data_IF_000569006813
#
_entry.id   IF_000569006813
#
_cell.length_a   1.000
_cell.length_b   1.000
_cell.length_c   1.000
_cell.angle_alpha   90.00
_cell.angle_beta   90.00
_cell.angle_gamma   90.00
#
_symmetry.space_group_name_H-M   'P 1'
#
loop_
_entity.id
_entity.type
_entity.pdbx_description
1 polymer ?
#
# COMPACT_ATOMS: atom_id res chain seq x y z
N UNK A 1 -38.41 -29.24 57.42
CA UNK A 1 -37.64 -28.16 57.10
C UNK A 1 -36.58 -28.10 56.99
N UNK A 2 -35.74 -29.44 57.04
CA UNK A 2 -34.47 -29.64 56.63
C UNK A 2 -34.28 -29.85 55.13
N UNK A 3 -34.88 -30.49 54.41
CA UNK A 3 -34.64 -30.59 52.91
C UNK A 3 -35.01 -29.16 51.88
N UNK A 4 -35.42 -28.18 52.73
CA UNK A 4 -35.79 -26.99 52.57
C UNK A 4 -34.25 -25.94 52.53
N UNK A 5 -34.01 -26.46 53.97
CA UNK A 5 -32.67 -25.69 54.27
C UNK A 5 -31.22 -25.96 53.26
N UNK A 6 -31.31 -27.00 52.66
CA UNK A 6 -30.33 -27.72 52.25
C UNK A 6 -30.55 -27.59 50.24
N UNK A 7 -31.93 -27.62 50.15
CA UNK A 7 -32.12 -26.97 48.60
C UNK A 7 -31.99 -25.48 48.22
N UNK A 8 -31.80 -24.46 49.34
CA UNK A 8 -31.25 -23.48 49.47
C UNK A 8 -29.90 -23.05 49.80
N UNK A 9 -29.52 -23.85 50.18
CA UNK A 9 -27.74 -23.85 50.01
C UNK A 9 -27.64 -24.10 48.87
N UNK A 10 -27.92 -24.92 48.27
CA UNK A 10 -27.63 -25.58 46.69
C UNK A 10 -27.32 -24.46 46.15
N UNK A 11 -28.72 -24.11 45.95
CA UNK A 11 -29.00 -22.88 45.23
C UNK A 11 -27.75 -21.78 45.17
N UNK A 12 -27.65 -21.58 46.22
CA UNK A 12 -26.96 -20.34 46.66
C UNK A 12 -25.34 -20.98 46.56
N UNK A 13 -24.88 -21.67 46.68
CA UNK A 13 -23.77 -22.17 46.41
C UNK A 13 -23.46 -22.13 44.69
N UNK A 14 -24.40 -22.71 44.15
CA UNK A 14 -24.41 -22.76 42.62
C UNK A 14 -24.33 -21.19 41.93
N UNK A 15 -25.23 -20.64 42.62
CA UNK A 15 -25.28 -18.91 42.22
C UNK A 15 -23.59 -18.47 42.52
N UNK A 16 -23.38 -18.36 43.76
CA UNK A 16 -21.80 -18.25 43.90
C UNK A 16 -21.09 -19.18 43.00
N UNK A 17 -20.46 -19.82 42.57
CA UNK A 17 -19.74 -20.86 41.57
C UNK A 17 -20.30 -19.84 40.10
N UNK A 18 -20.99 -19.34 40.07
CA UNK A 18 -21.31 -19.20 38.78
C UNK A 18 -21.07 -17.75 38.79
N UNK A 19 -21.31 -17.22 39.83
CA UNK A 19 -20.93 -15.32 39.88
C UNK A 19 -19.45 -15.37 39.88
N UNK A 20 -18.70 -16.16 40.45
CA UNK A 20 -17.05 -16.27 40.61
C UNK A 20 -16.43 -16.81 39.29
N UNK A 21 -17.16 -18.00 38.38
CA UNK A 21 -16.70 -18.23 37.46
C UNK A 21 -16.67 -17.13 36.44
N UNK A 22 -17.82 -16.36 36.19
CA UNK A 22 -18.40 -15.10 35.39
C UNK A 22 -17.50 -13.90 35.64
N UNK A 23 -16.79 -13.59 37.44
CA UNK A 23 -16.32 -12.75 37.40
C UNK A 23 -14.52 -13.37 37.10
N UNK A 24 -14.09 -14.08 36.91
CA UNK A 24 -12.68 -14.69 36.50
C UNK A 24 -12.38 -14.54 34.83
N UNK A 25 -14.12 -15.06 34.42
CA UNK A 25 -13.64 -14.73 32.79
C UNK A 25 -14.34 -13.19 32.31
N UNK A 26 -14.85 -12.71 33.11
CA UNK A 26 -14.21 -10.89 32.66
C UNK A 26 -13.28 -10.45 33.39
N UNK A 27 -12.62 -10.98 34.02
CA UNK A 27 -11.08 -10.34 34.44
C UNK A 27 -10.15 -10.92 33.42
N UNK A 28 -10.02 -11.63 33.08
CA UNK A 28 -9.41 -12.28 31.61
C UNK A 28 -9.80 -12.45 30.78
N UNK A 29 -10.93 -11.60 30.22
CA UNK A 29 -11.19 -11.01 29.16
C UNK A 29 -10.54 -9.69 28.92
N UNK A 30 -9.92 -9.22 30.08
CA UNK A 30 -10.06 -7.65 30.17
C UNK A 30 -8.45 -7.67 30.28
N UNK A 31 -7.91 -8.73 30.26
CA UNK A 31 -6.27 -8.77 30.49
C UNK A 31 -5.57 -9.21 29.33
N UNK A 32 -6.63 -9.11 27.99
CA UNK A 32 -5.95 -9.56 26.54
C UNK A 32 -4.58 -8.57 26.25
N UNK A 33 -3.05 -9.37 26.59
CA UNK A 33 -2.07 -8.02 25.84
C UNK A 33 -2.41 -7.82 24.78
N UNK A 34 -1.77 -6.70 24.60
CA UNK A 34 -1.72 -5.84 23.31
C UNK A 34 -0.86 -6.59 22.17
N UNK A 35 -1.53 -6.51 20.91
CA UNK A 35 -0.59 -6.59 19.76
C UNK A 35 0.55 -6.32 19.84
N UNK A 36 1.77 -7.45 19.42
CA UNK A 36 2.76 -6.85 19.64
C UNK A 36 3.59 -7.60 18.01
N UNK A 37 4.73 -6.53 17.70
CA UNK A 37 4.98 -6.79 16.28
C UNK A 37 4.41 -6.97 14.84
N UNK A 38 3.30 -5.95 14.92
CA UNK A 38 2.74 -6.10 13.55
C UNK A 38 3.76 -5.35 12.21
N UNK A 39 3.70 -6.39 11.12
CA UNK A 39 4.73 -6.08 10.23
C UNK A 39 3.96 -5.85 8.63
N UNK A 40 4.45 -5.48 7.64
CA UNK A 40 4.53 -5.95 7.00
C UNK A 40 5.11 -6.83 6.02
N UNK A 41 4.29 -7.87 5.70
CA UNK A 41 4.80 -9.17 5.36
C UNK A 41 5.75 -9.41 3.56
N UNK A 42 4.36 -8.30 2.96
CA UNK A 42 4.34 -7.82 1.59
C UNK A 42 3.32 -6.59 1.22
N UNK A 43 3.72 -6.08 0.30
CA UNK A 43 3.37 -4.93 -0.18
C UNK A 43 3.49 -4.98 -2.08
N UNK A 44 2.71 -4.42 -2.78
CA UNK A 44 2.00 -4.44 -4.04
C UNK A 44 1.82 -3.25 -4.37
N UNK A 45 1.45 -2.81 -5.94
CA UNK A 45 0.90 -1.54 -5.97
C UNK A 45 -0.78 -1.43 -5.47
N UNK A 46 -1.38 -2.88 -5.16
CA UNK A 46 -2.71 -2.65 -4.88
C UNK A 46 -2.87 -3.43 -3.63
N UNK A 47 -2.18 -3.79 -2.93
CA UNK A 47 -2.64 -4.70 -1.79
C UNK A 47 -1.38 -4.22 -0.64
N UNK A 48 -1.80 -4.79 0.74
CA UNK A 48 -0.60 -5.01 1.95
C UNK A 48 -0.63 -6.47 2.68
N UNK A 49 0.05 -7.31 2.57
CA UNK A 49 -0.35 -8.23 3.86
C UNK A 49 0.39 -8.13 5.19
N UNK A 50 -0.03 -8.10 5.86
CA UNK A 50 0.26 -7.62 7.20
C UNK A 50 0.03 -8.78 8.19
N UNK A 51 1.21 -9.13 8.98
CA UNK A 51 1.41 -10.03 10.36
C UNK A 51 1.54 -9.33 11.38
N UNK A 52 1.43 -10.00 12.81
CA UNK A 52 1.55 -9.42 13.62
C UNK A 52 1.93 -11.05 14.74
N UNK A 53 2.34 -10.57 16.06
CA UNK A 53 2.36 -12.17 16.97
C UNK A 53 1.14 -12.30 17.58
N UNK A 54 0.71 -13.63 17.79
CA UNK A 54 -0.19 -14.21 18.80
C UNK A 54 0.03 -13.61 20.10
N UNK A 55 -1.91 -13.41 20.01
CA UNK A 55 -2.15 -13.41 21.33
C UNK A 55 -2.95 -14.44 21.71
N UNK A 56 -2.30 -14.78 23.22
CA UNK A 56 -2.84 -15.70 23.79
C UNK A 56 -4.86 -15.65 24.58
N UNK A 57 -5.55 -16.50 24.33
CA UNK A 57 -6.62 -16.32 24.75
C UNK A 57 -7.99 -15.42 23.66
N UNK A 58 -7.45 -14.47 22.51
CA UNK A 58 -8.08 -14.33 21.52
C UNK A 58 -9.01 -14.82 20.97
N UNK A 59 -10.08 -14.60 20.66
CA UNK A 59 -11.14 -15.46 19.32
C UNK A 59 -10.55 -14.44 18.43
N UNK A 60 -9.64 -13.54 18.03
CA UNK A 60 -9.43 -13.15 16.61
C UNK A 60 -8.99 -11.95 16.96
N UNK A 61 -8.74 -10.93 15.89
CA UNK A 61 -8.24 -9.41 15.62
C UNK A 61 -9.00 -8.71 14.88
N UNK A 62 -9.25 -7.72 15.15
CA UNK A 62 -10.09 -6.12 14.46
C UNK A 62 -8.60 -5.60 14.09
N UNK A 63 -8.87 -5.30 12.55
CA UNK A 63 -7.68 -4.38 11.89
C UNK A 63 -8.59 -3.14 11.46
N UNK A 64 -7.81 -2.08 12.35
CA UNK A 64 -8.31 -0.51 11.97
C UNK A 64 -7.59 0.04 10.91
N UNK A 65 -7.81 1.14 10.03
CA UNK A 65 -6.98 1.74 9.48
C UNK A 65 -7.28 3.62 10.08
N UNK A 66 -6.53 4.33 9.75
CA UNK A 66 -7.19 6.06 9.71
C UNK A 66 -7.79 6.23 8.74
N UNK A 67 -8.98 6.73 9.14
CA UNK A 67 -9.74 7.63 7.97
C UNK A 67 -8.85 8.70 7.69
N UNK A 68 -8.30 9.38 6.99
CA UNK A 68 -7.97 10.40 6.30
C UNK A 68 -9.25 12.01 6.67
N UNK A 69 -10.19 11.73 6.36
CA UNK A 69 -11.29 12.94 6.52
C UNK A 69 -11.81 13.38 7.44
N UNK A 70 -12.26 12.04 8.06
CA UNK A 70 -12.81 12.11 9.60
C UNK A 70 -11.77 12.28 10.79
N UNK A 71 -10.43 11.87 10.68
CA UNK A 71 -9.49 11.78 11.52
C UNK A 71 -9.87 10.22 12.18
N UNK A 72 -10.58 9.26 12.44
CA UNK A 72 -11.13 8.52 12.61
C UNK A 72 -10.80 7.01 12.47
N UNK A 73 -10.42 5.96 13.74
CA UNK A 73 -10.04 4.87 13.46
C UNK A 73 -11.24 4.10 12.78
N UNK A 74 -11.23 3.46 11.40
CA UNK A 74 -12.35 3.27 11.32
C UNK A 74 -12.02 1.09 11.13
N UNK A 75 -13.04 0.20 11.32
CA UNK A 75 -12.62 -1.29 11.24
C UNK A 75 -12.30 -1.63 9.64
N UNK A 76 -11.24 -2.04 9.34
CA UNK A 76 -11.39 -2.26 7.59
C UNK A 76 -11.04 -3.77 7.95
N UNK A 77 -11.33 -4.57 8.90
CA UNK A 77 -11.43 -6.47 8.71
C UNK A 77 -11.23 -6.78 10.22
N UNK A 78 -10.95 -8.46 10.13
CA UNK A 78 -11.45 -9.08 11.49
C UNK A 78 -10.52 -10.46 10.65
N UNK A 79 -9.37 -10.94 11.39
CA UNK A 79 -8.76 -12.20 11.26
C UNK A 79 -9.53 -12.77 12.40
N UNK A 80 -10.33 -13.99 12.33
CA UNK A 80 -10.32 -14.97 13.29
C UNK A 80 -9.28 -15.95 13.62
N UNK A 81 -9.66 -16.10 15.00
CA UNK A 81 -8.80 -17.08 15.56
C UNK A 81 -7.63 -16.35 16.06
N UNK A 82 -7.46 -17.66 17.01
CA UNK A 82 -5.81 -16.71 18.09
C UNK A 82 -4.64 -16.68 17.33
N UNK A 83 -4.24 -18.01 16.50
CA UNK A 83 -3.33 -17.88 15.56
C UNK A 83 -3.11 -17.69 13.98
N UNK A 84 -4.48 -16.95 13.80
CA UNK A 84 -4.60 -16.39 12.40
C UNK A 84 -4.06 -15.00 12.52
N UNK A 85 -2.54 -14.79 12.72
CA UNK A 85 -1.81 -13.52 12.92
C UNK A 85 -1.65 -12.36 11.94
N UNK A 86 -2.58 -12.78 10.62
CA UNK A 86 -2.21 -12.43 9.47
C UNK A 86 -3.38 -11.52 8.61
N UNK A 87 -3.43 -10.51 8.15
CA UNK A 87 -4.64 -9.72 7.52
C UNK A 87 -4.13 -9.04 6.08
N UNK A 88 -4.57 -9.15 4.86
CA UNK A 88 -4.55 -9.04 4.07
C UNK A 88 -5.10 -7.56 3.55
N UNK A 89 -4.92 -6.25 3.20
CA UNK A 89 -5.82 -5.30 2.89
C UNK A 89 -5.36 -5.11 1.14
N UNK A 90 -6.83 -5.19 0.61
CA UNK A 90 -6.74 -5.68 -0.92
C UNK A 90 -7.45 -4.52 -1.45
N UNK A 91 -7.42 -3.90 -3.04
CA UNK A 91 -7.96 -3.24 -3.86
C UNK A 91 -7.85 -1.63 -3.49
N UNK A 92 -6.96 -1.59 -3.46
CA UNK A 92 -6.23 -0.22 -2.47
C UNK A 92 -5.46 0.52 -3.67
N UNK A 93 -5.61 2.23 -3.74
CA UNK A 93 -4.61 2.57 -4.68
C UNK A 93 -3.02 2.49 -4.55
N UNK A 94 -3.09 2.25 -5.24
CA UNK A 94 -1.34 2.65 -5.26
C UNK A 94 -0.70 3.63 -4.95
N UNK A 95 0.39 3.88 -4.37
CA UNK A 95 1.46 4.75 -3.58
C UNK A 95 0.70 5.24 -2.47
N UNK A 96 -0.18 4.72 -2.24
CA UNK A 96 -1.06 4.88 -0.74
C UNK A 96 -0.63 4.16 0.82
N UNK A 97 -0.13 5.62 1.26
CA UNK A 97 -0.07 5.12 2.91
C UNK A 97 -1.52 4.69 4.23
N UNK A 98 -1.34 3.71 4.50
CA UNK A 98 -1.78 3.42 5.70
C UNK A 98 -1.50 3.65 7.59
N UNK A 99 -2.28 4.08 7.88
CA UNK A 99 -1.74 3.81 9.62
C UNK A 99 -2.93 2.77 10.16
N UNK A 100 -2.41 1.75 10.46
CA UNK A 100 -2.78 0.82 11.10
C UNK A 100 -2.97 0.47 12.28
N UNK A 101 -3.77 0.02 13.02
CA UNK A 101 -3.84 -0.49 14.94
C UNK A 101 -4.42 -1.91 14.37
N UNK A 102 -4.03 -2.36 14.96
CA UNK A 102 -4.19 -4.28 15.18
C UNK A 102 -5.02 -4.32 17.01
N UNK A 103 -6.24 -4.77 17.37
CA UNK A 103 -6.53 -5.12 18.69
C UNK A 103 -6.92 -6.50 18.68
N UNK A 104 -6.61 -7.31 19.61
CA UNK A 104 -7.10 -8.61 19.96
C UNK A 104 -8.42 -8.30 20.54
N UNK A 105 -9.48 -9.40 19.90
CA UNK A 105 -10.32 -9.49 20.33
C UNK A 105 -10.95 -10.32 21.70
N UNK A 106 -11.78 -10.53 22.35
CA UNK A 106 -12.36 -12.00 23.07
C UNK A 106 -13.85 -11.64 23.20
N UNK A 107 -14.66 -12.79 22.96
CA UNK A 107 -16.19 -12.71 23.45
C UNK A 107 -16.67 -13.54 24.33
N UNK A 108 -17.52 -13.07 25.65
CA UNK A 108 -17.93 -13.56 26.35
C UNK A 108 -19.48 -12.85 26.80
N UNK A 109 -20.13 -13.78 26.91
CA UNK A 109 -21.74 -13.50 26.92
C UNK A 109 -21.87 -12.54 26.33
N UNK A 110 -22.11 -12.77 24.91
CA UNK A 110 -22.55 -11.55 23.89
C UNK A 110 -21.56 -10.41 23.88
N UNK A 111 -20.47 -9.86 24.67
CA UNK A 111 -19.91 -9.06 25.11
C UNK A 111 -18.61 -9.17 24.63
N UNK A 112 -17.94 -8.17 23.63
CA UNK A 112 -16.45 -8.02 22.63
C UNK A 112 -16.02 -7.41 24.27
N UNK A 113 -14.67 -8.19 24.39
CA UNK A 113 -13.80 -7.53 25.40
C UNK A 113 -12.15 -7.23 24.30
N UNK A 114 -12.06 -5.86 23.84
CA UNK A 114 -10.57 -5.51 23.08
C UNK A 114 -9.30 -5.51 23.90
N UNK A 115 -8.27 -5.63 23.44
CA UNK A 115 -6.69 -5.57 23.93
C UNK A 115 -6.91 -4.17 24.30
N UNK A 116 -5.56 -3.94 25.49
CA UNK A 116 -5.38 -2.40 25.90
C UNK A 116 -4.80 -1.81 24.77
N UNK A 117 -4.29 -0.30 24.64
CA UNK A 117 -3.71 0.35 23.70
C UNK A 117 -2.68 -0.26 22.69
N UNK A 118 -3.77 0.04 21.59
CA UNK A 118 -3.27 -0.48 20.36
C UNK A 118 -2.16 0.40 19.74
N UNK A 119 -0.95 -0.19 19.70
CA UNK A 119 0.30 0.74 18.81
C UNK A 119 -0.60 1.03 17.15
N UNK A 120 0.41 2.41 16.73
CA UNK A 120 0.06 2.54 15.37
C UNK A 120 0.88 2.57 14.50
N UNK A 121 0.70 1.97 13.45
CA UNK A 121 2.02 1.75 12.70
C UNK A 121 1.50 2.03 10.76
N UNK A 122 2.88 2.52 10.66
CA UNK A 122 2.61 2.82 9.17
C UNK A 122 2.91 2.16 8.00
N UNK A 123 2.10 1.65 7.15
CA UNK A 123 2.30 0.63 5.92
C UNK A 123 1.68 1.24 4.68
N UNK A 124 2.43 0.89 3.64
CA UNK A 124 1.84 1.90 2.12
C UNK A 124 1.86 0.61 1.36
N UNK A 125 1.66 1.29 0.33
CA UNK A 125 1.30 0.22 -1.11
C UNK A 125 2.56 0.68 -1.73
N UNK A 126 2.97 -0.12 -2.99
CA UNK A 126 3.80 0.69 -3.59
C UNK A 126 3.80 1.28 -5.10
N UNK A 127 4.17 2.11 -5.47
CA UNK A 127 3.60 3.07 -6.86
C UNK A 127 3.47 2.31 -7.64
N UNK A 128 2.61 2.49 -8.90
CA UNK A 128 2.60 1.62 -10.21
C UNK A 128 3.75 2.35 -10.80
N UNK A 129 4.48 1.17 -11.92
CA UNK A 129 4.81 0.93 -13.27
C UNK A 129 4.74 2.11 -13.87
N UNK A 130 5.65 3.41 -14.06
CA UNK A 130 4.79 4.04 -15.42
C UNK A 130 4.63 3.15 -16.87
N UNK A 131 3.82 3.78 -17.50
CA UNK A 131 3.62 3.11 -18.84
C UNK A 131 4.07 4.53 -19.87
N UNK A 132 6.05 4.42 -20.33
CA UNK A 132 6.41 5.48 -21.03
C UNK A 132 6.20 5.17 -22.88
N UNK A 133 6.16 6.37 -23.27
CA UNK A 133 6.43 6.69 -24.54
C UNK A 133 7.84 7.37 -24.81
N UNK A 134 8.27 7.30 -25.38
CA UNK A 134 10.14 7.47 -26.25
C UNK A 134 9.78 7.85 -27.47
N UNK A 135 9.86 9.36 -27.69
CA UNK A 135 10.19 9.28 -29.41
C UNK A 135 11.24 10.64 -29.72
N UNK A 136 11.32 11.26 -30.82
CA UNK A 136 12.10 12.37 -31.55
C UNK A 136 11.17 13.65 -30.85
N UNK A 137 11.43 14.31 -30.23
CA UNK A 137 10.54 15.76 -30.02
C UNK A 137 10.97 16.94 -30.81
N UNK A 138 11.83 16.65 -31.83
CA UNK A 138 12.65 17.57 -33.03
C UNK A 138 13.60 17.33 -33.27
N UNK A 139 14.61 18.06 -33.77
CA UNK A 139 15.77 18.48 -34.15
C UNK A 139 17.29 18.40 -32.88
N UNK A 140 17.16 17.25 -32.79
CA UNK A 140 18.59 16.74 -31.72
C UNK A 140 17.41 16.66 -30.56
N UNK A 141 16.35 16.50 -30.57
CA UNK A 141 15.59 16.27 -29.00
C UNK A 141 15.05 14.99 -28.80
N UNK A 142 15.44 14.69 -27.62
CA UNK A 142 14.54 13.04 -27.58
C UNK A 142 13.69 13.19 -25.80
N UNK A 143 12.51 13.11 -26.29
CA UNK A 143 10.69 13.42 -25.75
C UNK A 143 10.73 12.28 -25.30
N UNK A 144 10.18 12.32 -23.91
CA UNK A 144 9.60 11.29 -23.27
C UNK A 144 8.09 11.72 -22.53
N UNK A 145 7.52 10.33 -22.34
CA UNK A 145 5.77 11.04 -21.86
C UNK A 145 5.58 9.92 -20.87
N UNK A 146 4.76 9.91 -19.89
CA UNK A 146 4.22 8.72 -19.60
C UNK A 146 2.56 8.73 -18.53
N UNK A 147 1.90 7.74 -18.86
CA UNK A 147 0.99 8.16 -18.14
C UNK A 147 0.76 8.83 -16.78
N UNK A 148 -0.77 8.93 -16.52
CA UNK A 148 -0.93 9.84 -14.70
C UNK A 148 -0.83 8.76 -13.77
N UNK A 149 -0.17 9.04 -12.68
CA UNK A 149 0.15 8.70 -11.45
C UNK A 149 -0.50 9.09 -10.45
N UNK A 150 -1.05 8.96 -9.43
CA UNK A 150 -1.07 9.32 -8.79
C UNK A 150 -0.56 9.23 -7.24
N UNK A 151 -0.22 10.38 -6.22
CA UNK A 151 0.19 10.21 -4.62
C UNK A 151 1.92 10.22 -4.76
N UNK A 152 2.03 10.69 -6.20
CA UNK A 152 3.87 10.43 -5.94
C UNK A 152 4.53 11.89 -5.32
N UNK A 153 6.02 11.73 -5.12
CA UNK A 153 6.52 12.58 -4.66
C UNK A 153 7.65 12.77 -6.11
N UNK A 154 7.62 12.50 -7.02
CA UNK A 154 8.26 12.78 -8.34
C UNK A 154 8.61 11.13 -9.18
N UNK A 155 9.56 11.97 -10.31
CA UNK A 155 9.86 10.60 -11.19
C UNK A 155 11.65 10.15 -10.71
N UNK A 156 11.93 9.49 -10.90
CA UNK A 156 13.42 9.04 -11.59
C UNK A 156 13.65 8.52 -12.87
N UNK A 157 14.42 9.46 -13.66
CA UNK A 157 14.63 9.08 -15.44
C UNK A 157 15.94 8.68 -15.46
N UNK A 158 16.33 7.62 -16.56
CA UNK A 158 17.41 7.62 -16.84
C UNK A 158 17.32 6.96 -18.44
N UNK A 159 18.63 7.80 -19.03
CA UNK A 159 18.41 7.53 -20.79
C UNK A 159 19.77 7.21 -21.02
N UNK A 160 20.24 6.96 -22.28
CA UNK A 160 21.29 6.10 -23.00
C UNK A 160 21.63 6.30 -24.02
N UNK A 161 22.40 5.73 -24.64
CA UNK A 161 22.48 5.07 -26.04
C UNK A 161 23.12 3.96 -25.89
N UNK A 162 23.34 2.89 -24.66
CA UNK A 162 22.99 1.49 -24.16
C UNK A 162 21.70 1.37 -23.46
N UNK A 163 21.41 0.47 -24.69
CA UNK A 163 20.08 -0.17 -23.89
C UNK A 163 20.12 -1.34 -22.59
N UNK A 164 21.16 -1.71 -22.20
CA UNK A 164 21.34 -2.21 -21.12
C UNK A 164 21.74 -1.29 -19.69
N UNK A 165 21.81 0.17 -20.06
CA UNK A 165 22.03 1.48 -19.29
C UNK A 165 23.70 1.10 -18.20
N UNK A 166 24.34 0.65 -19.20
CA UNK A 166 25.44 0.22 -18.55
C UNK A 166 26.23 1.83 -17.93
N UNK A 167 26.09 2.47 -19.17
CA UNK A 167 26.26 3.84 -18.92
C UNK A 167 25.09 4.41 -19.08
N UNK A 168 24.90 5.81 -18.40
CA UNK A 168 23.26 6.30 -18.19
C UNK A 168 23.39 7.50 -17.58
N UNK A 169 22.53 8.25 -18.07
CA UNK A 169 22.68 9.77 -17.76
C UNK A 169 21.48 10.00 -16.81
N UNK A 170 21.06 10.52 -15.59
CA UNK A 170 20.25 10.33 -14.28
C UNK A 170 19.51 11.43 -14.05
N UNK A 171 18.19 11.39 -14.32
CA UNK A 171 17.25 13.10 -13.88
C UNK A 171 16.70 12.66 -13.11
N UNK A 172 16.77 13.12 -11.80
CA UNK A 172 15.35 13.35 -10.90
C UNK A 172 14.16 14.76 -10.85
N UNK A 173 13.10 14.04 -11.17
CA UNK A 173 11.85 15.07 -10.87
C UNK A 173 11.36 15.09 -9.78
N UNK A 174 11.30 16.45 -8.72
CA UNK A 174 10.82 16.54 -7.45
C UNK A 174 9.43 16.79 -7.64
N UNK A 175 8.61 16.44 -9.05
CA UNK A 175 7.38 16.66 -8.82
C UNK A 175 6.31 15.59 -9.30
N UNK A 176 5.43 15.26 -8.26
CA UNK A 176 4.78 13.83 -9.04
C UNK A 176 3.58 14.24 -9.90
N UNK A 177 3.62 15.43 -10.48
CA UNK A 177 2.35 15.93 -11.50
C UNK A 177 2.97 16.09 -12.96
N UNK A 178 4.21 16.12 -12.70
CA UNK A 178 5.14 15.64 -14.22
C UNK A 178 4.74 14.50 -15.37
N UNK A 179 4.74 14.72 -15.95
CA UNK A 179 3.93 14.02 -17.68
C UNK A 179 4.94 13.73 -18.39
N UNK A 180 5.76 14.54 -18.42
CA UNK A 180 7.27 14.60 -19.50
C UNK A 180 8.40 15.06 -19.52
N UNK A 181 9.25 15.06 -19.87
CA UNK A 181 10.69 15.23 -19.95
C UNK A 181 11.15 14.95 -21.44
N UNK A 182 12.09 16.00 -21.86
CA UNK A 182 12.52 16.19 -22.64
C UNK A 182 14.75 16.67 -22.36
N UNK A 183 15.29 15.85 -23.58
CA UNK A 183 16.58 15.89 -23.50
C UNK A 183 16.85 16.83 -25.03
N UNK A 184 17.65 17.86 -24.92
CA UNK A 184 18.14 18.57 -25.87
C UNK A 184 19.69 18.40 -26.53
N UNK A 185 19.96 19.40 -27.30
CA UNK A 185 21.30 19.33 -28.21
C UNK A 185 21.91 17.48 -28.32
N UNK A 186 21.17 16.95 -28.43
CA UNK A 186 21.45 15.34 -28.77
C UNK A 186 21.60 15.13 -30.58
N UNK A 187 22.77 14.39 -30.85
CA UNK A 187 23.59 14.28 -31.99
C UNK A 187 21.95 13.34 -32.84
N UNK A 188 21.54 13.78 -33.77
CA UNK A 188 21.08 13.83 -35.54
C UNK A 188 21.71 12.52 -35.42
N UNK A 189 20.57 11.16 -35.56
CA UNK A 189 20.86 9.86 -36.14
C UNK A 189 21.27 9.17 -35.19
N UNK A 190 21.74 9.73 -33.82
CA UNK A 190 22.16 8.64 -32.72
C UNK A 190 20.35 7.88 -32.32
N UNK A 191 20.07 6.51 -31.51
CA UNK A 191 18.95 6.05 -30.83
C UNK A 191 20.34 5.71 -29.67
N UNK A 192 18.62 6.72 -28.98
CA UNK A 192 18.47 6.58 -27.30
C UNK A 192 17.37 5.77 -27.09
N UNK A 193 17.87 5.22 -25.58
CA UNK A 193 16.95 3.94 -24.72
C UNK A 193 16.87 5.21 -23.33
N UNK A 194 15.79 4.91 -23.38
CA UNK A 194 15.09 5.51 -21.74
C UNK A 194 13.73 4.80 -20.88
N UNK A 195 14.28 5.08 -19.69
CA UNK A 195 13.31 4.93 -18.76
C UNK A 195 13.04 5.67 -17.69
N UNK A 196 11.83 4.94 -17.11
CA UNK A 196 11.65 6.12 -15.94
C UNK A 196 10.57 5.31 -14.91
N UNK A 197 10.71 5.33 -13.31
CA UNK A 197 10.27 4.84 -11.90
C UNK A 197 9.63 5.87 -11.83
N UNK A 198 8.60 6.16 -10.87
CA UNK A 198 7.46 6.70 -9.94
C UNK A 198 8.62 6.60 -8.05
N UNK A 199 8.38 7.44 -8.09
CA UNK A 199 8.19 6.99 -6.39
C UNK A 199 7.87 8.55 -5.62
N UNK A 200 7.62 7.53 -4.12
CA UNK A 200 7.26 8.02 -3.28
C UNK A 200 7.87 8.64 -1.60
N UNK A 201 7.42 9.21 -1.11
CA UNK A 201 8.00 9.38 0.49
C UNK A 201 7.37 9.27 1.86
N UNK A 202 7.79 7.86 2.48
CA UNK A 202 6.95 7.38 3.52
C UNK A 202 8.23 7.26 4.73
N UNK A 203 8.03 8.55 5.77
CA UNK A 203 8.57 8.51 7.15
C UNK A 203 10.01 8.26 6.49
N UNK A 204 10.13 9.43 5.49
CA UNK A 204 11.73 9.93 5.21
C UNK A 204 12.43 8.90 3.93
N UNK A 205 11.72 8.19 4.17
CA UNK A 205 12.16 6.59 2.65
C UNK A 205 11.67 7.42 1.70
N UNK A 206 12.28 7.11 0.19
CA UNK A 206 11.59 7.13 -0.82
C UNK A 206 11.26 5.36 -1.16
N UNK A 207 10.63 5.12 -1.85
CA UNK A 207 10.21 4.36 -2.52
C UNK A 207 9.83 4.22 -3.74
N UNK A 208 10.43 3.33 -4.39
CA UNK A 208 10.26 3.31 -5.99
C UNK A 208 9.35 2.41 -6.36
N UNK A 209 8.67 2.80 -7.37
CA UNK A 209 8.42 1.55 -8.72
C UNK A 209 9.17 1.04 -9.26
N UNK A 210 8.49 -0.31 -9.46
CA UNK A 210 9.48 -0.87 -10.60
C UNK A 210 9.79 -0.05 -11.89
N UNK A 211 10.76 -0.14 -13.13
CA UNK A 211 11.48 0.80 -13.99
C UNK A 211 10.11 0.03 -15.47
N UNK A 212 9.57 1.63 -15.87
CA UNK A 212 8.98 1.56 -17.08
C UNK A 212 9.53 0.37 -18.11
N UNK A 213 8.57 -0.19 -19.23
CA UNK A 213 9.38 -0.78 -20.18
C UNK A 213 10.40 0.27 -20.44
N UNK A 214 11.23 -0.18 -21.38
CA UNK A 214 12.30 0.67 -21.83
C UNK A 214 11.90 1.24 -23.19
N UNK A 215 12.17 2.40 -23.46
CA UNK A 215 11.24 3.04 -24.80
C UNK A 215 12.78 2.91 -25.46
N UNK A 216 12.99 3.48 -27.14
CA UNK A 216 13.92 3.91 -27.44
C UNK A 216 13.29 4.84 -28.80
N UNK A 217 13.95 5.97 -29.21
CA UNK A 217 14.10 6.62 -30.33
C UNK A 217 15.64 7.26 -31.41
N UNK A 218 15.37 7.16 -32.61
CA UNK A 218 16.31 7.80 -33.53
C UNK A 218 16.24 8.92 -33.11
N UNK A 219 17.24 9.83 -33.25
CA UNK A 219 17.23 11.18 -33.57
C UNK A 219 17.07 12.12 -34.49
N UNK A 220 16.09 12.70 -34.67
CA UNK A 220 15.84 13.24 -35.95
C UNK A 220 16.32 14.52 -36.25
N UNK A 221 16.50 14.80 -37.71
CA UNK A 221 16.88 16.42 -37.67
C UNK A 221 15.99 17.44 -38.29
N UNK A 222 14.88 16.77 -38.13
CA UNK A 222 13.34 17.90 -38.44
C UNK A 222 12.37 17.94 -37.39
N UNK A 223 12.33 19.19 -37.15
CA UNK A 223 11.10 19.46 -36.36
C UNK A 223 9.94 18.71 -36.51
N UNK A 224 9.61 18.09 -36.30
CA UNK A 224 8.46 16.98 -36.42
C UNK A 224 6.79 18.05 -35.93
N UNK A 225 6.30 18.59 -37.05
CA UNK A 225 5.27 20.05 -36.84
C UNK A 225 4.22 18.99 -36.79
N UNK A 226 3.68 18.72 -35.53
CA UNK A 226 2.28 18.17 -35.20
C UNK A 226 1.16 18.77 -35.29
N UNK A 227 1.33 19.67 -36.34
CA UNK A 227 0.10 20.58 -36.30
C UNK A 227 -0.36 20.80 -37.57
N UNK A 228 0.08 19.69 -38.68
CA UNK A 228 -0.49 19.78 -39.98
C UNK A 228 -0.14 18.23 -39.94
N UNK A 229 -1.69 17.50 -39.64
CA UNK A 229 -1.89 16.32 -40.94
C UNK A 229 -2.35 16.62 -42.31
N UNK A 230 -1.32 16.42 -42.97
CA UNK A 230 -1.22 16.46 -44.50
C UNK A 230 -2.83 15.26 -45.06
N UNK A 231 -4.36 16.16 -44.97
CA UNK A 231 -5.01 15.38 -45.13
C UNK A 231 -4.77 14.11 -46.42
N UNK A 232 -4.22 14.45 -47.58
CA UNK A 232 -4.00 13.79 -48.86
C UNK A 232 -3.37 12.15 -48.16
N UNK A 233 -2.57 11.81 -47.25
CA UNK A 233 -2.34 10.69 -46.88
C UNK A 233 -3.70 9.72 -46.46
N UNK A 234 -4.03 9.05 -47.40
CA UNK A 234 -4.73 7.51 -47.69
C UNK A 234 -4.58 6.49 -46.60
N UNK A 235 -5.17 6.38 -46.02
CA UNK A 235 -4.43 5.15 -45.05
C UNK A 235 -4.92 3.97 -45.56
N UNK A 236 -4.15 3.46 -46.86
CA UNK A 236 -4.01 2.48 -47.16
C UNK A 236 -3.87 1.04 -46.32
N UNK A 237 -4.89 0.47 -45.82
CA UNK A 237 -5.08 -0.68 -44.70
C UNK A 237 -5.01 -1.64 -45.73
N UNK A 238 -3.53 -2.75 -45.46
CA UNK A 238 -3.56 -3.62 -46.57
C UNK A 238 -3.84 -5.11 -45.29
#
# INVERSE_FOLDING_TARGET
>A
MEKRIKFFSAITIFVIIVATITALFVTDAKDLASVKNVKMAHNSENSISLTWNEVKKADGYYIYNLDSDTNKYVKIGTSKGENNCKYDIKDIPSASVYKVKVLAYRSFMKKEYLSGKAKEYTFYSNPSKPILSVFSGGKGVLSMEWNDLDNLAGYDIQYSKNKEFTEYKNEMIKDGQTRNFSVNDLAVGDIYYARVRAYMTVNRKTIYSKWSDVGEATIYDKDINIGKVDPSYDCIFV
#
